data_IF_010935538112
#
_entry.id   IF_010935538112
#
_cell.length_a   1.000
_cell.length_b   1.000
_cell.length_c   1.000
_cell.angle_alpha   90.00
_cell.angle_beta   90.00
_cell.angle_gamma   90.00
#
_symmetry.space_group_name_H-M   'P 1'
#
loop_
_entity.id
_entity.type
_entity.pdbx_description
1 polymer ?
#
# COMPACT_ATOMS: atom_id res chain seq x y z
N UNK A 1 -4.85 -0.61 -3.44
CA UNK A 1 -5.74 -0.71 -2.93
C UNK A 1 -5.25 -0.55 -1.92
N UNK A 2 -5.27 0.03 -0.89
CA UNK A 2 -5.00 0.14 0.90
C UNK A 2 -6.07 -0.15 1.86
N UNK A 3 -5.54 -0.59 3.17
CA UNK A 3 -6.00 -1.56 4.02
C UNK A 3 -5.63 -0.51 5.07
N UNK A 4 -6.51 0.01 5.92
CA UNK A 4 -6.43 1.01 7.18
C UNK A 4 -5.73 -0.31 8.18
N UNK A 5 -4.82 0.57 9.12
CA UNK A 5 -4.01 -0.14 10.36
C UNK A 5 -4.95 -0.81 11.01
N UNK A 6 -6.08 -0.08 11.43
CA UNK A 6 -7.12 -0.11 12.30
C UNK A 6 -7.48 -1.86 12.15
N UNK A 7 -8.45 -1.76 10.83
CA UNK A 7 -8.94 -3.29 10.29
C UNK A 7 -8.44 -3.98 10.40
N UNK A 8 -6.65 -4.00 10.00
CA UNK A 8 -5.63 -4.81 9.90
C UNK A 8 -5.35 -5.20 11.66
N UNK A 9 -4.77 -4.65 12.22
CA UNK A 9 -4.42 -4.69 13.85
C UNK A 9 -5.42 -5.80 14.41
N UNK A 10 -7.22 -5.33 14.22
CA UNK A 10 -8.20 -5.60 14.64
C UNK A 10 -8.23 -7.63 14.41
N UNK A 11 -7.88 -7.98 12.75
CA UNK A 11 -7.49 -8.80 12.08
C UNK A 11 -6.57 -9.67 12.51
N UNK A 12 -5.59 -9.21 12.30
CA UNK A 12 -4.40 -10.10 12.39
C UNK A 12 -3.27 -9.30 13.34
N UNK A 13 -3.51 -9.12 14.56
CA UNK A 13 -2.99 -8.33 15.89
C UNK A 13 -1.95 -9.08 15.83
N UNK A 14 -1.39 -10.15 15.24
CA UNK A 14 0.33 -10.40 15.03
C UNK A 14 1.03 -10.24 14.39
N UNK A 15 0.33 -9.21 13.33
CA UNK A 15 1.38 -9.01 11.98
C UNK A 15 1.75 -7.49 12.86
N UNK A 16 3.19 -7.37 12.37
CA UNK A 16 4.36 -6.03 12.70
C UNK A 16 4.50 -5.79 11.25
N UNK A 17 4.00 -5.07 10.75
CA UNK A 17 4.14 -3.74 9.53
C UNK A 17 4.52 -2.35 9.97
N UNK A 18 5.24 -2.07 8.62
CA UNK A 18 5.30 -0.53 8.82
C UNK A 18 4.48 -0.06 8.36
N UNK A 19 4.02 0.97 8.73
CA UNK A 19 2.36 1.70 8.55
C UNK A 19 3.10 2.95 7.56
N UNK A 20 2.15 3.17 6.60
CA UNK A 20 2.11 4.51 5.68
C UNK A 20 1.15 5.92 6.51
N UNK A 21 1.92 6.71 7.07
CA UNK A 21 1.42 7.27 7.82
C UNK A 21 0.72 9.03 7.48
N UNK A 22 -0.23 9.30 7.51
CA UNK A 22 -1.29 10.51 7.29
C UNK A 22 -1.86 11.25 7.89
N UNK A 23 -2.61 12.14 8.09
CA UNK A 23 -3.20 13.14 8.85
C UNK A 23 -4.62 12.56 9.06
N UNK A 24 -5.17 11.76 8.72
CA UNK A 24 -5.95 10.86 8.01
C UNK A 24 -6.60 9.47 8.16
N UNK A 25 -5.35 8.72 8.94
CA UNK A 25 -5.04 7.41 9.09
C UNK A 25 -3.91 7.04 9.00
N UNK A 26 -3.43 5.78 9.67
CA UNK A 26 -2.13 4.86 8.87
C UNK A 26 -2.49 3.49 7.47
N UNK A 27 -1.71 3.67 6.83
CA UNK A 27 -2.26 1.97 5.96
C UNK A 27 -1.28 1.68 5.42
N UNK A 28 -1.70 0.53 5.02
CA UNK A 28 -0.82 -0.61 4.37
C UNK A 28 -1.44 -0.83 3.00
N UNK A 29 0.35 -1.24 1.85
CA UNK A 29 -0.34 -1.86 0.61
C UNK A 29 -1.12 -2.91 0.29
N UNK A 30 -2.07 -3.41 -0.16
CA UNK A 30 -2.88 -4.19 -0.69
C UNK A 30 -2.11 -5.18 -1.97
N UNK A 31 -1.33 -4.25 -2.44
CA UNK A 31 -0.72 -5.62 -3.85
C UNK A 31 -1.33 -5.03 -4.87
N UNK A 32 -2.91 -4.13 -4.69
CA UNK A 32 -4.01 -4.67 -5.89
C UNK A 32 -3.68 -3.12 -6.28
N UNK A 33 -3.73 -2.96 -7.92
CA UNK A 33 -3.46 -1.86 -8.65
C UNK A 33 -4.70 -1.94 -9.88
N UNK A 34 -5.29 -1.23 -10.21
CA UNK A 34 -6.57 -0.48 -10.89
C UNK A 34 -5.98 0.32 -12.11
N UNK A 35 -5.65 0.31 -13.36
CA UNK A 35 -5.24 0.95 -14.33
C UNK A 35 -6.37 1.19 -15.25
N UNK A 36 -7.15 2.24 -14.80
CA UNK A 36 -8.78 2.26 -15.72
C UNK A 36 -8.42 3.77 -16.99
N UNK A 37 -7.14 4.32 -17.07
CA UNK A 37 -7.61 5.19 -17.79
C UNK A 37 -5.98 5.02 -18.95
N UNK A 38 -5.72 5.49 -19.93
CA UNK A 38 -4.82 5.13 -20.85
C UNK A 38 -3.70 6.36 -19.90
N UNK A 39 -3.42 7.53 -19.25
CA UNK A 39 -3.19 8.12 -18.67
C UNK A 39 -2.10 7.21 -17.75
N UNK A 40 -2.95 6.00 -16.89
CA UNK A 40 -2.11 5.24 -16.10
C UNK A 40 -1.07 4.36 -16.27
N UNK A 41 -0.43 4.48 -17.37
CA UNK A 41 0.78 4.26 -18.16
C UNK A 41 1.42 4.99 -17.51
N UNK A 42 1.53 6.14 -17.06
CA UNK A 42 2.48 7.27 -16.56
C UNK A 42 2.80 6.65 -15.07
N UNK A 43 1.43 6.45 -14.52
CA UNK A 43 2.13 6.26 -13.18
C UNK A 43 2.73 4.95 -12.86
N UNK A 44 2.82 3.91 -13.76
CA UNK A 44 3.92 3.05 -13.95
C UNK A 44 5.08 3.57 -14.01
N UNK A 45 5.24 4.13 -15.52
CA UNK A 45 6.40 4.87 -15.29
C UNK A 45 7.23 5.79 -14.63
N UNK A 46 6.28 6.20 -13.68
CA UNK A 46 6.88 7.40 -12.85
C UNK A 46 7.38 6.53 -11.54
N UNK A 47 6.45 4.99 -11.44
CA UNK A 47 6.98 4.21 -10.85
C UNK A 47 8.08 3.18 -10.66
N UNK A 48 8.46 3.07 -11.80
CA UNK A 48 9.30 2.43 -12.04
C UNK A 48 10.57 3.53 -12.36
N UNK A 49 10.61 4.51 -12.34
CA UNK A 49 11.79 5.20 -11.90
C UNK A 49 11.62 5.68 -10.47
N UNK A 50 10.74 5.69 -9.54
CA UNK A 50 11.25 5.79 -7.91
C UNK A 50 12.01 4.78 -7.64
N UNK A 51 11.12 3.25 -7.96
CA UNK A 51 11.80 1.86 -7.79
C UNK A 51 13.52 1.94 -8.15
N UNK A 52 13.47 2.31 -9.58
CA UNK A 52 15.21 2.17 -9.81
C UNK A 52 15.91 3.11 -9.00
N UNK A 53 15.70 4.10 -8.12
CA UNK A 53 16.37 4.38 -7.23
C UNK A 53 15.93 4.64 -5.82
N UNK A 54 15.35 3.34 -5.67
CA UNK A 54 14.87 2.91 -4.37
C UNK A 54 16.11 3.25 -3.18
N UNK A 55 17.45 2.92 -3.56
CA UNK A 55 18.64 2.67 -2.66
C UNK A 55 19.40 4.04 -2.46
N UNK A 56 18.63 5.20 -2.98
CA UNK A 56 18.74 6.64 -3.47
C UNK A 56 18.06 7.21 -2.68
N UNK A 57 17.81 7.47 -1.52
CA UNK A 57 16.46 8.77 -0.57
C UNK A 57 16.42 9.81 -1.37
N UNK A 58 18.33 10.64 -1.58
CA UNK A 58 17.57 11.99 -1.51
C UNK A 58 17.41 11.75 -3.16
N UNK A 59 17.52 11.05 -4.15
CA UNK A 59 16.51 10.93 -5.52
C UNK A 59 15.66 10.60 -5.36
N UNK A 60 15.27 9.30 -4.89
CA UNK A 60 13.71 9.26 -4.63
C UNK A 60 12.53 10.96 -3.98
N UNK A 61 13.51 11.58 -3.04
CA UNK A 61 12.89 12.84 -2.47
C UNK A 61 12.81 14.01 -3.69
N UNK A 62 14.21 13.81 -4.49
CA UNK A 62 13.96 14.73 -5.89
C UNK A 62 13.14 14.37 -6.31
N UNK A 63 12.56 13.24 -6.89
CA UNK A 63 11.82 12.79 -8.02
C UNK A 63 10.38 12.81 -7.68
N UNK A 64 9.97 12.07 -6.16
CA UNK A 64 8.89 12.64 -5.92
C UNK A 64 8.42 14.19 -5.40
N UNK A 65 9.11 14.92 -5.04
CA UNK A 65 9.68 16.42 -5.20
C UNK A 65 9.98 16.43 -3.36
N UNK A 66 10.76 17.18 -3.10
CA UNK A 66 11.02 18.16 -1.40
C UNK A 66 9.23 18.48 -1.01
N UNK A 67 8.54 19.26 -1.66
CA UNK A 67 7.53 20.06 -0.97
C UNK A 67 6.59 18.27 -0.36
N UNK A 68 6.84 17.36 -1.55
CA UNK A 68 5.80 16.15 -1.08
C UNK A 68 5.87 15.53 -0.18
N UNK A 69 7.60 15.09 0.01
CA UNK A 69 8.28 14.33 0.68
C UNK A 69 7.99 15.12 2.49
N UNK A 70 8.18 16.47 2.71
CA UNK A 70 8.16 17.19 4.16
C UNK A 70 7.02 17.38 4.33
N UNK A 71 5.77 17.14 3.51
CA UNK A 71 4.82 17.43 3.86
C UNK A 71 4.48 15.85 4.76
N UNK A 72 5.07 14.75 3.28
CA UNK A 72 4.44 13.11 4.35
C UNK A 72 5.43 13.29 5.77
N UNK A 73 6.47 13.49 5.57
CA UNK A 73 7.14 13.67 6.90
C UNK A 73 6.51 14.28 8.16
N UNK A 74 6.18 15.44 7.64
CA UNK A 74 5.26 16.09 8.81
C UNK A 74 4.03 15.69 9.17
N UNK A 75 3.67 14.52 8.78
CA UNK A 75 2.74 14.14 8.93
C UNK A 75 1.09 14.42 9.13
N UNK A 76 1.36 16.15 7.98
CA UNK A 76 -0.09 16.72 8.65
C UNK A 76 -1.06 16.75 7.18
N UNK A 77 -0.30 15.95 5.96
CA UNK A 77 -0.85 16.25 4.58
C UNK A 77 -1.61 14.35 4.95
N UNK A 78 -2.68 14.36 4.16
CA UNK A 78 -3.70 13.50 4.15
C UNK A 78 -3.33 12.61 2.91
N UNK A 79 -3.55 11.46 2.79
CA UNK A 79 -3.67 10.88 1.93
C UNK A 79 -4.09 11.21 0.46
N UNK A 80 -4.69 11.69 0.42
CA UNK A 80 -5.08 12.19 -0.87
C UNK A 80 -4.72 13.45 -1.60
N UNK A 81 -4.23 14.52 -0.23
CA UNK A 81 -3.03 15.67 -0.46
C UNK A 81 -2.10 14.85 -1.12
N UNK A 82 -1.18 13.30 -0.82
CA UNK A 82 -0.23 13.32 -1.07
C UNK A 82 -0.18 12.41 -2.23
N UNK A 83 -1.11 11.90 -2.89
CA UNK A 83 -1.83 11.13 -4.07
C UNK A 83 -1.63 12.02 -4.85
N UNK A 84 -2.41 13.11 -4.86
CA UNK A 84 -2.53 14.73 -5.77
C UNK A 84 -1.50 14.51 -6.03
N UNK A 85 -0.57 15.37 -5.53
CA UNK A 85 0.77 15.68 -5.60
C UNK A 85 1.68 14.80 -6.20
N UNK A 86 1.90 13.77 -6.34
CA UNK A 86 2.44 12.21 -6.68
C UNK A 86 2.23 11.98 -8.31
N UNK A 87 0.93 12.49 -8.36
CA UNK A 87 -0.03 12.07 -9.58
C UNK A 87 -0.31 13.24 -10.90
N UNK A 88 0.22 14.86 -10.00
CA UNK A 88 0.41 15.84 -11.07
C UNK A 88 2.02 15.51 -11.66
N UNK A 89 2.95 14.94 -10.68
CA UNK A 89 4.31 14.64 -11.30
C UNK A 89 4.20 13.37 -11.78
N UNK A 90 3.41 12.72 -11.88
CA UNK A 90 3.24 11.22 -12.58
C UNK A 90 2.59 11.47 -13.78
N UNK A 91 1.90 12.80 -14.03
CA UNK A 91 0.89 12.89 -15.22
C UNK A 91 -0.28 11.85 -15.38
N UNK A 92 -0.62 11.52 -14.24
CA UNK A 92 -1.86 10.59 -14.08
C UNK A 92 -2.66 11.30 -12.93
N UNK A 93 -3.73 10.72 -12.91
CA UNK A 93 -4.57 10.56 -11.12
C UNK A 93 -4.33 9.37 -10.91
N UNK A 94 -3.90 9.49 -9.33
CA UNK A 94 -3.90 8.64 -8.60
C UNK A 94 -4.89 9.08 -7.24
N UNK A 95 -5.34 7.44 -6.69
CA UNK A 95 -6.51 7.60 -5.84
C UNK A 95 -6.30 6.52 -4.99
N UNK A 96 -6.57 6.64 -3.87
CA UNK A 96 -6.67 5.38 -3.02
C UNK A 96 -8.23 4.49 -3.08
N UNK A 97 -7.83 3.27 -3.10
CA UNK A 97 -9.02 2.67 -2.77
C UNK A 97 -8.56 1.83 -1.44
N UNK A 98 -9.94 2.44 -0.55
CA UNK A 98 -9.68 1.83 1.10
C UNK A 98 -10.34 0.49 0.78
N UNK A 99 -9.34 -0.86 0.65
CA UNK A 99 -10.04 -1.87 1.20
C UNK A 99 -10.49 -2.56 2.58
N UNK A 100 -11.77 -2.75 2.91
CA UNK A 100 -11.90 -3.73 4.24
C UNK A 100 -11.36 -4.77 4.43
N UNK A 101 -10.70 -5.34 4.11
CA UNK A 101 -10.01 -6.46 4.24
C UNK A 101 -8.59 -6.70 4.56
N UNK A 102 -8.61 -7.20 5.78
CA UNK A 102 -6.76 -7.11 6.62
C UNK A 102 -5.97 -8.12 5.70
N UNK A 103 -7.06 -9.07 5.36
CA UNK A 103 -5.65 -10.00 4.65
C UNK A 103 -5.41 -9.49 3.14
N UNK A 104 -6.01 -8.76 2.75
CA UNK A 104 -5.38 -8.06 1.72
C UNK A 104 -4.15 -7.58 1.40
N UNK A 105 -3.80 -6.95 2.64
CA UNK A 105 -2.55 -6.33 2.91
C UNK A 105 -1.41 -7.58 3.27
N UNK A 106 -1.95 -8.81 3.37
CA UNK A 106 -0.83 -9.42 3.53
C UNK A 106 0.05 -10.28 2.19
N UNK A 107 1.66 -10.45 2.68
CA UNK A 107 2.29 -10.44 1.53
C UNK A 107 3.00 -11.71 2.32
N UNK A 108 3.94 -13.01 1.55
CA UNK A 108 4.75 -13.99 1.85
C UNK A 108 6.11 -13.85 2.19
N UNK A 109 7.06 -12.95 2.59
CA UNK A 109 8.01 -12.43 2.21
C UNK A 109 8.68 -13.28 3.14
N UNK A 110 8.72 -13.32 4.67
CA UNK A 110 9.23 -14.08 5.89
C UNK A 110 8.43 -15.55 6.09
N UNK A 111 9.25 -16.27 6.84
CA UNK A 111 8.82 -17.76 7.21
C UNK A 111 7.34 -17.21 8.32
N UNK A 112 7.21 -16.01 9.31
CA UNK A 112 6.57 -15.42 10.27
C UNK A 112 5.02 -15.32 9.19
N UNK A 113 5.51 -14.95 7.84
CA UNK A 113 3.99 -14.84 6.89
C UNK A 113 3.48 -15.81 6.30
N UNK A 114 4.26 -16.76 6.09
CA UNK A 114 4.08 -18.21 5.45
C UNK A 114 3.03 -18.68 6.49
N UNK A 115 3.55 -18.68 8.18
CA UNK A 115 3.21 -19.16 9.28
C UNK A 115 1.61 -18.92 9.69
N UNK A 116 1.42 -17.48 8.97
CA UNK A 116 0.39 -16.60 9.48
C UNK A 116 -0.66 -17.17 8.33
N UNK A 117 0.02 -16.79 6.73
CA UNK A 117 -1.17 -17.44 5.55
C UNK A 117 -2.13 -18.83 5.97
N UNK A 118 -0.74 -19.81 6.68
CA UNK A 118 -1.31 -21.04 6.86
C UNK A 118 -2.74 -21.21 8.05
N UNK A 119 -2.23 -20.63 9.05
CA UNK A 119 -3.67 -21.25 9.73
C UNK A 119 -4.95 -19.87 9.49
N UNK A 120 -4.92 -18.70 8.48
CA UNK A 120 -6.08 -18.26 7.94
C UNK A 120 -6.39 -19.30 6.38
N UNK A 121 -5.91 -20.21 5.87
CA UNK A 121 -6.31 -20.81 4.98
C UNK A 121 -6.62 -22.27 5.71
N UNK A 122 -6.48 -22.75 6.69
CA UNK A 122 -6.79 -23.74 7.20
C UNK A 122 -8.80 -23.97 7.35
N UNK A 123 -9.19 -22.97 7.86
CA UNK A 123 -10.73 -23.20 7.72
C UNK A 123 -11.64 -23.48 6.54
N UNK A 124 -10.53 -22.16 5.82
CA UNK A 124 -11.00 -22.34 4.44
C UNK A 124 -11.05 -23.95 3.26
N UNK A 125 -10.17 -24.17 3.91
CA UNK A 125 -9.61 -26.01 3.24
C UNK A 125 -10.75 -26.54 3.78
N UNK A 126 -11.04 -26.87 4.81
CA UNK A 126 -12.01 -27.30 5.92
C UNK A 126 -13.60 -27.05 5.39
N UNK A 127 -13.83 -26.23 5.30
CA UNK A 127 -15.15 -25.42 4.40
C UNK A 127 -15.12 -25.82 3.51
N UNK A 128 -14.51 -26.00 2.24
CA UNK A 128 -14.42 -26.21 1.29
C UNK A 128 -14.85 -27.99 1.09
N UNK A 129 -14.17 -28.63 1.73
CA UNK A 129 -14.21 -29.93 1.69
C UNK A 129 -15.63 -30.33 2.34
N UNK A 130 -16.37 -29.76 3.47
CA UNK A 130 -17.61 -30.20 3.85
C UNK A 130 -18.61 -29.79 2.77
N UNK A 131 -18.48 -28.82 1.35
CA UNK A 131 -19.34 -28.43 0.52
C UNK A 131 -19.00 -29.58 -0.61
N UNK A 132 -18.09 -30.53 -0.69
CA UNK A 132 -17.49 -31.12 -2.21
C UNK A 132 -17.91 -32.26 -1.89
#
# INVERSE_FOLDING_TARGET
GLARAEIIRRELPQTRRTWLRFADGDYSGCNLFLLSTPTASNAVAFWQRLEARRKSPWRMALLAGPVTLLLYASRRATLATILRRLGRRAGARLAAIDLPFARAAVDVDKPADLALVQTLLEPLVESSLEHA
#
